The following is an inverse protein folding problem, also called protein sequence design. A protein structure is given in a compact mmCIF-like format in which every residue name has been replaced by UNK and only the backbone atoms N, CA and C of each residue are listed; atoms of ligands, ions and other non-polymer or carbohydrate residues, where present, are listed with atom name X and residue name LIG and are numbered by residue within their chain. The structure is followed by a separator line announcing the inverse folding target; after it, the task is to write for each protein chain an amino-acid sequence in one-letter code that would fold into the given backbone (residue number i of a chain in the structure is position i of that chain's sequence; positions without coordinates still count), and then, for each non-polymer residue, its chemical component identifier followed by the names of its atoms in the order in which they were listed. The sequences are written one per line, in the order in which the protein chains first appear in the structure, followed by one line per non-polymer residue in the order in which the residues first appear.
data_IF_819474065398
#
_entry.id   IF_819474065398
#
_cell.length_a   1.000
_cell.length_b   1.000
_cell.length_c   1.000
_cell.angle_alpha   90.00
_cell.angle_beta   90.00
_cell.angle_gamma   90.00
#
_symmetry.space_group_name_H-M   'P 1'
#
loop_
_entity.id
_entity.type
_entity.pdbx_description
1 polymer ?
#
# COMPACT_ATOMS: atom_id res chain seq x y z
N UNK A 1 -4.12 -31.22 1.33
CA UNK A 1 -3.36 -30.17 1.33
C UNK A 1 -4.59 -29.09 2.10
N UNK A 2 -4.15 -28.22 3.10
CA UNK A 2 -4.42 -27.47 3.82
C UNK A 2 -3.80 -26.24 3.44
N UNK A 3 -4.91 -25.10 3.37
CA UNK A 3 -3.99 -24.19 2.79
C UNK A 3 -4.06 -23.29 4.24
N UNK A 4 -3.01 -22.71 4.92
CA UNK A 4 -3.25 -22.22 5.81
C UNK A 4 -3.61 -20.80 6.01
N UNK A 5 -4.44 -19.52 6.46
CA UNK A 5 -4.68 -18.50 6.02
C UNK A 5 -4.21 -17.19 5.20
N UNK A 6 -2.98 -17.44 5.39
CA UNK A 6 -2.26 -16.89 4.41
C UNK A 6 -2.18 -17.05 2.97
N UNK A 7 -2.49 -18.53 3.05
CA UNK A 7 -2.58 -19.26 1.33
C UNK A 7 -3.42 -18.53 0.84
N UNK A 8 -4.54 -18.84 1.58
CA UNK A 8 -6.17 -18.75 1.43
C UNK A 8 -6.22 -17.51 0.81
N UNK A 9 -5.69 -16.14 1.40
CA UNK A 9 -5.83 -14.81 1.10
C UNK A 9 -5.10 -14.88 -0.23
N UNK A 10 -3.75 -15.17 -0.75
CA UNK A 10 -3.42 -15.82 -2.05
C UNK A 10 -4.09 -16.07 -2.79
N UNK A 11 -4.78 -16.72 -2.50
CA UNK A 11 -6.04 -17.56 -3.38
C UNK A 11 -6.72 -17.01 -3.62
N UNK A 12 -7.52 -15.98 -2.72
CA UNK A 12 -9.00 -14.93 -3.36
C UNK A 12 -8.41 -14.23 -3.87
N UNK A 13 -6.86 -13.76 -3.42
CA UNK A 13 -6.28 -12.48 -4.41
C UNK A 13 -6.48 -12.69 -5.97
N UNK A 14 -5.74 -13.68 -6.22
CA UNK A 14 -5.44 -14.96 -7.11
C UNK A 14 -7.13 -14.72 -8.23
N UNK A 15 -7.70 -14.51 -7.31
CA UNK A 15 -9.09 -15.12 -8.26
C UNK A 15 -9.93 -13.36 -8.03
N UNK A 16 -9.53 -12.44 -7.23
CA UNK A 16 -10.06 -11.36 -6.99
C UNK A 16 -9.14 -10.39 -6.92
N UNK A 17 -8.38 -9.94 -7.85
CA UNK A 17 -7.07 -8.89 -7.44
C UNK A 17 -7.28 -7.65 -7.14
N UNK A 18 -8.95 -7.23 -7.74
CA UNK A 18 -9.06 -6.09 -7.32
C UNK A 18 -9.93 -5.59 -6.25
N UNK A 19 -10.22 -6.71 -5.25
CA UNK A 19 -11.10 -6.80 -4.27
C UNK A 19 -10.47 -7.36 -3.20
N UNK A 20 -9.40 -8.39 -3.12
CA UNK A 20 -9.38 -9.37 -1.78
C UNK A 20 -7.60 -8.74 -1.97
N UNK A 21 -7.08 -8.38 -1.31
CA UNK A 21 -5.84 -7.77 -1.33
C UNK A 21 -5.17 -9.00 -0.29
N UNK A 22 -3.85 -9.75 -0.54
CA UNK A 22 -3.43 -10.81 0.56
C UNK A 22 -2.65 -10.06 1.71
N UNK A 23 -2.18 -10.91 2.79
CA UNK A 23 -1.87 -10.57 4.09
C UNK A 23 -0.70 -11.87 3.95
N UNK A 24 0.72 -10.95 4.96
CA UNK A 24 1.50 -12.31 5.42
C UNK A 24 1.17 -12.27 6.85
N UNK A 25 2.07 -13.19 7.55
CA UNK A 25 1.87 -13.42 9.07
C UNK A 25 2.31 -12.05 9.49
N UNK A 26 3.92 -11.29 9.61
CA UNK A 26 3.33 -9.55 10.41
C UNK A 26 2.37 -8.85 10.09
N UNK A 27 1.34 -8.75 8.85
CA UNK A 27 0.36 -7.78 8.60
C UNK A 27 -0.82 -8.54 9.19
N UNK A 28 -1.00 -9.98 9.30
CA UNK A 28 -1.93 -10.63 9.94
C UNK A 28 -1.86 -10.41 11.59
N UNK A 29 -1.03 -10.50 11.83
CA UNK A 29 -0.52 -10.49 13.20
C UNK A 29 -1.26 -9.42 14.54
N UNK A 30 -1.41 -8.20 13.63
CA UNK A 30 -2.19 -6.94 13.45
C UNK A 30 -3.77 -7.16 13.98
N UNK A 31 -4.75 -7.92 13.13
CA UNK A 31 -5.36 -8.37 12.98
C UNK A 31 -6.15 -8.92 13.92
N UNK A 32 -5.67 -9.44 15.82
CA UNK A 32 -6.05 -9.94 16.75
C UNK A 32 -5.27 -11.62 16.66
N UNK A 33 -6.49 -12.76 16.70
CA UNK A 33 -6.11 -13.72 16.03
C UNK A 33 -5.26 -14.32 15.54
N UNK A 34 -5.20 -13.70 14.35
CA UNK A 34 -4.76 -13.84 12.73
C UNK A 34 -5.26 -15.13 11.87
N UNK A 35 -5.96 -15.87 12.65
CA UNK A 35 -6.10 -17.44 12.00
C UNK A 35 -7.73 -17.71 11.54
N UNK A 36 -8.05 -16.46 11.42
CA UNK A 36 -10.08 -16.19 11.42
C UNK A 36 -10.01 -15.93 10.47
N UNK A 37 -11.19 -16.06 9.89
CA UNK A 37 -11.97 -15.46 9.16
C UNK A 37 -12.07 -14.13 8.95
N UNK A 38 -12.82 -14.01 10.72
CA UNK A 38 -12.99 -12.49 11.20
C UNK A 38 -11.93 -11.97 10.68
N UNK A 39 -10.93 -11.77 11.07
CA UNK A 39 -9.15 -11.41 11.32
C UNK A 39 -9.34 -10.84 9.97
N UNK A 40 -9.82 -11.59 8.68
CA UNK A 40 -9.15 -11.06 7.40
C UNK A 40 -10.55 -10.47 7.46
N UNK A 41 -11.86 -10.42 7.58
CA UNK A 41 -12.38 -9.45 7.18
C UNK A 41 -12.64 -7.98 7.88
N UNK A 42 -11.62 -8.01 9.22
CA UNK A 42 -11.06 -7.08 9.86
C UNK A 42 -10.27 -6.30 8.75
N UNK A 43 -9.10 -6.92 8.00
CA UNK A 43 -7.82 -6.30 7.48
C UNK A 43 -8.77 -5.67 6.26
N UNK A 44 -9.55 -6.12 5.88
CA UNK A 44 -10.62 -5.79 4.49
C UNK A 44 -11.66 -4.03 4.47
N UNK A 45 -11.92 -4.81 6.12
CA UNK A 45 -12.64 -3.52 6.44
C UNK A 45 -11.75 -2.10 6.28
N UNK A 46 -10.60 -2.32 7.58
CA UNK A 46 -9.47 -1.28 7.49
C UNK A 46 -8.74 -1.04 6.23
N UNK A 47 -8.66 -1.85 4.92
CA UNK A 47 -8.42 -1.68 3.96
C UNK A 47 -8.79 -0.59 2.85
N UNK A 48 -10.13 -1.05 3.18
CA UNK A 48 -11.06 -0.49 2.51
C UNK A 48 -11.13 1.09 3.24
N UNK A 49 -10.97 1.11 4.61
CA UNK A 49 -11.18 2.87 5.19
C UNK A 49 -9.92 3.37 4.66
N UNK A 50 -8.89 3.05 4.16
CA UNK A 50 -7.40 3.68 4.17
C UNK A 50 -7.60 4.07 2.47
N UNK A 51 -8.35 3.28 1.78
CA UNK A 51 -7.70 3.46 0.43
C UNK A 51 -9.27 4.67 0.00
N UNK A 52 -10.54 4.80 0.92
CA UNK A 52 -11.52 5.40 0.67
C UNK A 52 -11.09 6.71 1.30
N UNK A 53 -9.98 7.25 2.52
CA UNK A 53 -9.35 8.19 2.90
C UNK A 53 -8.60 8.45 1.61
N UNK A 54 -7.65 7.77 0.77
CA UNK A 54 -6.48 8.57 0.28
C UNK A 54 -7.69 8.61 -1.31
N UNK A 55 -9.15 8.19 -1.92
CA UNK A 55 -9.18 8.53 -2.58
C UNK A 55 -10.22 9.59 -2.84
N UNK A 56 -10.89 9.96 -1.33
CA UNK A 56 -11.34 11.03 -1.21
C UNK A 56 -10.34 12.19 -1.17
N UNK A 57 -8.94 12.49 -0.71
CA UNK A 57 -8.25 13.09 -0.84
C UNK A 57 -7.73 13.49 -2.42
N UNK A 58 -7.73 12.42 -3.23
CA UNK A 58 -7.04 12.51 -4.55
C UNK A 58 -8.11 13.04 -5.36
N UNK A 59 -9.20 12.98 -5.27
CA UNK A 59 -10.50 13.57 -5.74
C UNK A 59 -9.90 14.96 -5.86
N UNK A 60 -9.39 15.87 -5.18
CA UNK A 60 -8.97 17.18 -4.54
C UNK A 60 -8.18 17.50 -5.79
N UNK A 61 -7.49 16.20 -6.00
CA UNK A 61 -6.43 16.68 -7.38
C UNK A 61 -6.96 16.18 -8.88
N UNK A 62 -8.46 15.69 -8.56
CA UNK A 62 -9.04 15.24 -9.92
C UNK A 62 -7.98 13.97 -10.63
N UNK A 63 -7.99 13.26 -9.43
CA UNK A 63 -7.01 11.50 -9.70
C UNK A 63 -8.91 10.65 -9.29
N UNK A 64 -9.36 9.66 -10.32
CA UNK A 64 -9.66 8.64 -10.08
C UNK A 64 -9.34 7.75 -9.30
N UNK A 65 -9.84 6.54 -8.52
CA UNK A 65 -9.65 5.53 -9.06
C UNK A 65 -8.80 4.33 -9.55
N UNK A 66 -9.07 4.84 -10.83
CA UNK A 66 -8.62 3.90 -11.84
C UNK A 66 -7.09 4.62 -12.59
N UNK A 67 -7.29 6.09 -12.25
CA UNK A 67 -5.49 7.14 -12.69
C UNK A 67 -4.80 6.93 -11.38
N UNK A 68 -5.11 6.70 -10.18
CA UNK A 68 -4.15 6.20 -9.36
C UNK A 68 -3.16 5.49 -9.00
N UNK A 69 -3.27 4.04 -9.79
CA UNK A 69 -1.64 3.46 -9.84
C UNK A 69 -0.98 4.16 -11.01
N UNK A 70 -1.80 4.75 -11.74
CA UNK A 70 -1.07 4.92 -13.00
C UNK A 70 -0.23 6.49 -12.70
N UNK A 71 -0.55 7.50 -12.31
CA UNK A 71 0.09 8.51 -11.28
C UNK A 71 1.14 8.01 -10.26
N UNK A 72 1.01 6.81 -9.78
CA UNK A 72 2.33 6.53 -8.99
C UNK A 72 3.24 5.42 -9.51
N UNK A 73 3.16 5.51 -11.13
CA UNK A 73 3.94 4.80 -11.91
C UNK A 73 3.85 3.11 -12.66
N UNK A 74 2.99 2.48 -11.66
CA UNK A 74 2.09 1.06 -11.49
C UNK A 74 1.12 0.77 -12.44
N UNK A 75 1.01 1.43 -13.62
CA UNK A 75 -0.56 0.94 -14.47
C UNK A 75 -1.14 -0.43 -14.32
N UNK A 76 -0.27 -1.44 -13.97
CA UNK A 76 -0.98 -2.63 -14.34
C UNK A 76 -1.08 -3.27 -12.75
N UNK A 77 -1.14 -1.99 -12.00
CA UNK A 77 -1.31 -2.89 -10.21
C UNK A 77 -2.57 -2.08 -9.61
N UNK A 78 -3.40 -3.02 -9.28
CA UNK A 78 -4.72 -3.16 -8.64
C UNK A 78 -4.72 -2.30 -7.36
N UNK A 79 -5.61 -1.23 -7.04
CA UNK A 79 -5.51 -0.56 -5.79
C UNK A 79 -5.39 -1.30 -4.22
N UNK A 80 -5.86 -3.07 -4.76
CA UNK A 80 -5.52 -4.14 -3.45
C UNK A 80 -4.35 -4.33 -3.23
N UNK A 81 -3.81 -4.25 -4.43
CA UNK A 81 -2.03 -4.47 -4.87
C UNK A 81 -0.96 -3.58 -4.09
N UNK A 82 -1.84 -2.43 -4.47
CA UNK A 82 -0.85 -1.16 -4.02
C UNK A 82 -1.18 -1.11 -1.78
N UNK A 83 -2.46 -1.51 -1.79
CA UNK A 83 -2.72 -1.42 -0.47
C UNK A 83 -1.60 -2.71 0.42
N UNK A 84 -1.90 -3.70 -0.14
CA UNK A 84 -0.62 -5.00 0.02
C UNK A 84 0.69 -4.26 0.12
N UNK A 85 1.39 -3.97 -0.49
CA UNK A 85 2.77 -3.39 -0.55
C UNK A 85 2.83 -2.06 0.84
N UNK A 86 1.85 -1.16 0.83
CA UNK A 86 1.96 -0.10 1.48
C UNK A 86 1.84 -0.76 3.16
N UNK A 87 1.30 -2.01 3.14
CA UNK A 87 0.75 -3.04 4.28
C UNK A 87 2.59 -3.34 4.74
N UNK A 88 2.98 -4.15 3.70
CA UNK A 88 4.45 -4.74 3.94
C UNK A 88 5.23 -4.16 4.07
N UNK A 89 5.40 -2.88 3.75
CA UNK A 89 6.08 -1.58 4.09
C UNK A 89 6.24 -0.67 5.45
N UNK A 90 5.20 -0.96 5.74
CA UNK A 90 5.08 -0.33 7.62
C UNK A 90 4.68 -1.35 8.31
N UNK A 91 4.34 -2.46 8.14
CA UNK A 91 4.26 -3.62 9.20
C UNK A 91 5.48 -4.51 8.69
N UNK A 92 5.40 -5.03 7.60
CA UNK A 92 6.29 -6.07 7.64
C UNK A 92 8.30 -5.57 7.59
N UNK A 93 7.88 -4.26 6.68
CA UNK A 93 9.47 -3.85 6.81
C UNK A 93 9.67 -2.76 8.09
N UNK A 94 8.60 -2.78 8.63
CA UNK A 94 8.31 -1.57 9.93
C UNK A 94 8.65 -0.15 9.37
N UNK A 95 9.13 0.20 8.40
CA UNK A 95 9.13 1.67 7.92
C UNK A 95 7.74 2.60 8.01
N UNK A 96 7.81 3.61 9.03
CA UNK A 96 6.71 4.53 9.01
C UNK A 96 6.29 5.06 7.94
N UNK A 97 5.12 5.86 7.63
CA UNK A 97 4.77 6.76 6.54
C UNK A 97 5.95 7.89 7.15
N UNK A 98 6.79 8.38 5.86
CA UNK A 98 7.25 9.76 6.05
C UNK A 98 6.85 10.69 6.68
N UNK A 99 6.90 11.65 7.48
CA UNK A 99 6.10 12.86 8.56
C UNK A 99 6.36 14.16 6.80
N UNK A 100 5.62 15.39 7.42
CA UNK A 100 5.70 16.32 5.91
C UNK A 100 7.22 17.15 6.13
N UNK A 101 7.79 16.72 6.80
CA UNK A 101 8.86 17.45 6.87
C UNK A 101 10.56 16.56 6.19
N UNK A 102 10.04 15.38 6.24
CA UNK A 102 10.65 14.08 5.18
C UNK A 102 10.45 14.17 4.02
N UNK A 103 8.77 14.30 3.52
CA UNK A 103 8.60 14.25 2.07
C UNK A 103 8.78 15.42 2.01
N UNK A 104 8.73 16.90 2.18
CA UNK A 104 9.04 17.71 1.61
C UNK A 104 10.76 17.90 1.10
N UNK A 105 11.63 17.67 1.89
CA UNK A 105 12.64 17.08 1.07
C UNK A 105 13.06 16.29 0.70
N UNK A 106 12.28 15.13 0.15
CA UNK A 106 12.30 14.12 -0.73
C UNK A 106 11.71 14.64 -1.92
N UNK A 107 10.82 15.44 -2.12
CA UNK A 107 10.31 16.74 -2.78
C UNK A 107 11.33 17.85 -3.29
N UNK A 108 12.14 18.16 -2.43
CA UNK A 108 13.39 19.03 -3.03
C UNK A 108 14.68 18.20 -4.21
N UNK A 109 14.64 16.91 -3.33
CA UNK A 109 15.68 15.92 -4.36
C UNK A 109 14.68 15.43 -5.71
N UNK A 110 13.51 15.27 -6.02
CA UNK A 110 13.00 14.62 -7.04
C UNK A 110 12.86 16.23 -7.68
N UNK A 111 12.61 17.69 -7.50
CA UNK A 111 12.77 18.61 -8.24
C UNK A 111 14.51 19.26 -8.87
N UNK A 112 14.87 18.23 -8.50
CA UNK A 112 16.31 18.70 -9.10
C UNK A 112 17.34 19.91 -8.28
N UNK A 113 16.85 20.32 -7.18
CA UNK A 113 17.25 21.33 -6.34
C UNK A 113 18.58 20.83 -5.97
N UNK A 114 18.71 19.97 -5.58
CA UNK A 114 20.49 19.15 -5.45
C UNK A 114 21.12 19.03 -6.60
N UNK A 115 21.25 19.42 -7.72
CA UNK A 115 22.16 18.79 -8.50
C UNK A 115 23.05 20.41 -8.47
N UNK A 116 23.77 20.50 -7.57
CA UNK A 116 24.76 21.92 -7.60
C UNK A 116 26.25 21.00 -8.10
N UNK A 117 26.73 20.89 -8.97
CA UNK A 117 28.52 20.54 -9.87
C UNK A 117 29.11 20.67 -8.87
N UNK A 118 29.93 19.10 -8.37
CA UNK A 118 31.13 19.13 -7.60
C UNK A 118 31.54 17.84 -8.47
N UNK A 119 32.29 18.76 -9.81
CA UNK A 119 33.33 17.80 -10.96
C UNK A 119 33.92 18.79 -11.38
N UNK A 120 34.80 19.34 -10.47
CA UNK A 120 35.55 20.18 -10.93
C UNK A 120 36.61 20.10 -9.90
N UNK A 121 37.42 18.90 -9.95
CA UNK A 121 39.46 18.90 -9.42
C UNK A 121 39.82 17.99 -10.09
#
# INVERSE_FOLDING_TARGET
MTYGPAGAAKTLFALRPNSLPPWDDPIRAQFGDGESAKAYVRFLLDAKRQLEEVLAKARDFGIGPDDLPSRLGRSDSSLAKLMDEFAWVTVTKERPCPDRNELERWLTWADGSSRTREDAR
#
